data_IF_927384495457
#
_entry.id   IF_927384495457
#
_cell.length_a   1.000
_cell.length_b   1.000
_cell.length_c   1.000
_cell.angle_alpha   90.00
_cell.angle_beta   90.00
_cell.angle_gamma   90.00
#
_symmetry.space_group_name_H-M   'P 1'
#
loop_
_entity.id
_entity.type
_entity.pdbx_description
1 polymer ?
#
# COMPACT_ATOMS: atom_id res chain seq x y z
N UNK A 1 16.42 -6.33 22.69
CA UNK A 1 15.91 -6.15 22.35
C UNK A 1 15.46 -5.20 21.73
N UNK A 2 15.07 -4.99 22.56
CA UNK A 2 14.91 -4.64 21.86
C UNK A 2 14.06 -4.18 21.28
N UNK A 3 13.71 -4.49 21.66
CA UNK A 3 12.50 -4.39 20.93
C UNK A 3 12.00 -4.06 20.34
N UNK A 4 12.34 -3.10 20.51
CA UNK A 4 11.72 -2.43 19.97
C UNK A 4 11.80 -2.18 18.84
N UNK A 5 11.96 -3.30 18.55
CA UNK A 5 12.16 -3.42 16.83
C UNK A 5 10.39 -3.32 16.89
N UNK A 6 10.18 -1.99 16.22
CA UNK A 6 9.67 -1.11 16.01
C UNK A 6 9.15 -1.61 14.73
N UNK A 7 9.70 -2.00 13.70
CA UNK A 7 10.00 -2.64 12.00
C UNK A 7 9.00 -3.76 12.28
N UNK A 8 8.39 -4.49 13.23
CA UNK A 8 7.50 -5.52 13.54
C UNK A 8 6.04 -5.18 13.60
N UNK A 9 5.91 -3.57 13.47
CA UNK A 9 4.52 -3.69 12.94
C UNK A 9 3.83 -3.78 12.09
N UNK A 10 2.70 -4.02 11.89
CA UNK A 10 2.15 -4.70 10.90
C UNK A 10 0.84 -3.21 10.47
N UNK A 11 1.25 -2.75 9.11
CA UNK A 11 0.37 -1.48 8.39
C UNK A 11 -0.31 -2.17 7.50
N UNK A 12 -2.08 -1.91 7.26
CA UNK A 12 -2.28 -2.22 5.67
C UNK A 12 -2.91 -0.74 4.79
N UNK A 13 -2.57 -0.90 4.41
CA UNK A 13 -3.54 0.21 3.14
C UNK A 13 -4.18 -0.58 2.34
N UNK A 14 -5.41 -0.23 2.23
CA UNK A 14 -6.29 -0.45 1.22
C UNK A 14 -6.97 0.74 0.62
N UNK A 15 -7.11 0.53 -0.80
CA UNK A 15 -7.72 1.78 -1.44
C UNK A 15 -8.76 1.55 -2.28
N UNK A 16 -9.61 2.39 -2.72
CA UNK A 16 -10.65 2.60 -4.16
C UNK A 16 -10.20 3.04 -5.18
N UNK A 17 -10.25 2.92 -6.61
CA UNK A 17 -9.94 3.55 -7.82
C UNK A 17 -10.74 4.45 -7.92
N UNK A 18 -10.47 5.29 -8.38
CA UNK A 18 -11.48 5.83 -9.61
C UNK A 18 -11.91 5.31 -10.62
N UNK A 19 -13.32 6.03 -11.03
CA UNK A 19 -13.29 4.99 -12.33
C UNK A 19 -13.45 5.69 -13.62
N UNK A 20 -11.84 5.49 -13.55
CA UNK A 20 -11.06 5.77 -14.86
C UNK A 20 -10.10 4.42 -15.43
N UNK A 21 -11.16 3.25 -15.85
CA UNK A 21 -9.78 2.23 -15.76
C UNK A 21 -9.27 2.04 -16.71
N UNK A 22 -9.19 2.49 -17.66
CA UNK A 22 -7.93 2.92 -18.69
C UNK A 22 -6.44 3.30 -18.14
N UNK A 23 -6.95 4.59 -17.15
CA UNK A 23 -5.78 5.45 -16.24
C UNK A 23 -5.30 4.19 -15.55
N UNK A 24 -6.56 3.42 -14.69
CA UNK A 24 -5.56 2.21 -13.52
C UNK A 24 -4.97 1.25 -14.36
N UNK A 25 -5.36 0.84 -15.82
CA UNK A 25 -4.72 0.34 -16.39
C UNK A 25 -3.24 0.40 -16.76
N UNK A 26 -3.13 1.72 -17.26
CA UNK A 26 -1.69 2.46 -17.49
C UNK A 26 -1.01 2.81 -16.49
N UNK A 27 -1.27 2.75 -15.39
CA UNK A 27 -0.28 3.09 -14.47
C UNK A 27 -0.30 1.93 -13.55
N UNK A 28 -1.14 0.67 -13.57
CA UNK A 28 -1.03 -0.79 -12.38
C UNK A 28 0.69 -1.19 -12.49
N UNK A 29 1.20 -1.18 -14.11
CA UNK A 29 2.34 -1.62 -14.05
C UNK A 29 3.28 -1.11 -13.02
N UNK A 30 3.50 0.61 -13.17
CA UNK A 30 4.31 1.28 -12.15
C UNK A 30 3.95 0.66 -10.62
N UNK A 31 3.07 0.47 -10.57
CA UNK A 31 2.65 0.77 -9.19
C UNK A 31 3.21 -0.57 -8.36
N UNK A 32 2.61 -1.63 -9.47
CA UNK A 32 3.26 -3.06 -8.94
C UNK A 32 4.54 -3.11 -8.42
N UNK A 33 4.98 -2.31 -9.43
CA UNK A 33 6.93 -2.58 -9.42
C UNK A 33 7.06 -1.47 -8.42
N UNK A 34 6.66 -0.73 -8.26
CA UNK A 34 6.75 0.15 -7.20
C UNK A 34 6.58 -0.74 -5.66
N UNK A 35 5.94 -1.64 -5.70
CA UNK A 35 5.53 -2.04 -4.45
C UNK A 35 6.30 -3.51 -4.13
N UNK A 36 6.99 -4.09 -4.98
CA UNK A 36 7.57 -5.67 -5.58
C UNK A 36 9.51 -4.87 -5.19
N UNK A 37 9.22 -3.67 -5.78
CA UNK A 37 11.39 -3.01 -5.55
C UNK A 37 11.55 -2.08 -3.99
N UNK A 38 10.41 -2.15 -3.73
CA UNK A 38 10.36 -1.31 -2.21
C UNK A 38 10.71 -2.65 -1.06
N UNK A 39 10.94 -3.65 -1.28
CA UNK A 39 11.44 -4.38 -0.82
C UNK A 39 11.61 -4.13 0.94
N UNK A 40 10.08 -4.58 1.37
CA UNK A 40 9.48 -4.09 2.54
C UNK A 40 9.26 -5.45 2.87
N UNK A 41 9.57 -5.56 4.45
CA UNK A 41 9.66 -6.69 4.91
C UNK A 41 7.74 -6.79 5.19
N UNK A 42 7.45 -8.17 4.88
CA UNK A 42 6.53 -8.80 4.82
C UNK A 42 5.40 -7.95 4.42
N UNK A 43 6.04 -7.66 3.05
CA UNK A 43 5.20 -7.06 1.76
C UNK A 43 3.91 -8.62 1.21
N UNK A 44 2.91 -8.09 1.39
CA UNK A 44 1.78 -8.58 0.35
C UNK A 44 0.40 -7.76 0.20
N UNK A 45 0.48 -8.02 -1.25
CA UNK A 45 -0.84 -7.48 -1.46
C UNK A 45 -1.05 -7.31 -2.71
N UNK A 46 -2.32 -6.68 -3.61
CA UNK A 46 -2.93 -7.43 -4.54
C UNK A 46 -4.52 -6.45 -4.61
N UNK A 47 -4.97 -6.48 -5.40
CA UNK A 47 -6.11 -6.13 -6.08
C UNK A 47 -7.53 -7.04 -5.16
N UNK A 48 -8.59 -6.25 -5.21
CA UNK A 48 -9.63 -6.88 -4.87
C UNK A 48 -10.67 -7.54 -5.92
N UNK A 49 -10.80 -8.36 -6.36
CA UNK A 49 -11.26 -9.47 -7.06
C UNK A 49 -12.27 -8.59 -7.96
N UNK A 50 -13.24 -8.23 -7.58
CA UNK A 50 -14.23 -6.86 -8.21
C UNK A 50 -13.18 -5.55 -8.90
N UNK A 51 -11.71 -5.27 -8.88
CA UNK A 51 -11.10 -4.72 -9.28
C UNK A 51 -11.75 -3.18 -9.00
N UNK A 52 -11.89 -3.04 -7.77
CA UNK A 52 -12.17 -1.69 -7.42
C UNK A 52 -11.05 -0.94 -6.87
N UNK A 53 -10.21 -1.76 -6.29
CA UNK A 53 -9.30 -1.02 -5.53
C UNK A 53 -8.14 -2.58 -4.77
N UNK A 54 -7.53 -1.86 -4.31
CA UNK A 54 -6.71 -3.08 -3.63
C UNK A 54 -6.02 -3.00 -2.12
N UNK A 55 -5.62 -4.18 -1.94
CA UNK A 55 -4.90 -4.19 -0.26
C UNK A 55 -3.55 -4.33 -0.05
N UNK A 56 -2.87 -3.35 0.46
CA UNK A 56 -0.99 -4.08 0.65
C UNK A 56 -1.02 -3.77 1.89
N UNK A 57 0.03 -4.61 2.88
CA UNK A 57 0.64 -4.91 3.84
C UNK A 57 1.68 -5.02 4.13
N UNK A 58 2.17 -4.25 5.35
CA UNK A 58 4.06 -4.81 5.43
C UNK A 58 4.20 -4.06 7.09
N UNK A 59 5.11 -4.31 6.77
CA UNK A 59 5.66 -4.15 8.02
C UNK A 59 6.50 -2.53 8.37
N UNK A 60 5.94 -2.23 9.09
CA UNK A 60 7.13 -0.75 9.29
C UNK A 60 7.29 -0.09 11.02
N UNK A 61 8.17 1.07 10.88
CA UNK A 61 8.23 1.73 12.18
C UNK A 61 7.26 2.07 12.71
N UNK A 62 6.49 2.74 12.46
CA UNK A 62 5.47 3.85 12.67
C UNK A 62 4.16 3.86 11.56
N UNK A 63 3.36 4.79 11.83
CA UNK A 63 2.25 5.16 11.07
C UNK A 63 3.10 6.37 9.77
N UNK A 64 3.68 7.10 10.81
CA UNK A 64 4.24 8.06 9.51
C UNK A 64 5.36 7.57 8.44
N UNK A 65 5.95 6.59 9.26
CA UNK A 65 6.88 5.65 7.78
C UNK A 65 5.94 5.19 6.82
N UNK A 66 4.94 4.45 7.45
CA UNK A 66 4.13 3.85 6.33
C UNK A 66 3.23 4.44 5.14
N UNK A 67 3.03 5.91 6.22
CA UNK A 67 2.60 6.83 5.12
C UNK A 67 3.50 7.61 3.96
N UNK A 68 4.45 7.57 4.25
CA UNK A 68 5.55 8.24 3.75
C UNK A 68 6.02 7.18 2.28
N UNK A 69 5.63 6.15 2.66
CA UNK A 69 5.93 4.75 1.50
C UNK A 69 4.76 4.75 1.17
N UNK A 70 3.37 4.84 1.03
CA UNK A 70 2.31 5.20 0.49
C UNK A 70 2.31 6.01 -0.18
N UNK A 71 2.35 7.02 -0.18
CA UNK A 71 2.22 8.19 -0.76
C UNK A 71 3.52 8.41 -1.89
N UNK A 72 4.06 7.50 -1.69
CA UNK A 72 5.20 7.67 -3.33
C UNK A 72 4.58 6.31 -4.46
N UNK A 73 3.44 5.92 -3.94
CA UNK A 73 2.73 4.93 -4.61
C UNK A 73 2.51 5.82 -6.07
N UNK A 74 2.41 5.37 -7.27
CA UNK A 74 2.41 5.42 -8.64
C UNK A 74 1.16 5.72 -8.47
N UNK A 75 0.03 4.96 -8.28
CA UNK A 75 -1.28 5.75 -8.19
C UNK A 75 -1.84 6.30 -7.57
N UNK A 76 -1.24 6.89 -6.36
CA UNK A 76 -1.38 8.10 -5.76
C UNK A 76 -1.02 9.19 -6.60
N UNK A 77 0.62 9.22 -7.27
CA UNK A 77 1.59 10.28 -7.72
C UNK A 77 0.41 10.77 -8.93
N UNK A 78 -0.20 9.68 -9.87
CA UNK A 78 -0.79 9.83 -10.75
C UNK A 78 -2.60 9.84 -10.57
N UNK A 79 -3.00 10.08 -9.35
CA UNK A 79 -4.59 10.52 -9.03
C UNK A 79 -5.35 9.32 -9.19
N UNK A 80 -5.03 8.03 -9.35
CA UNK A 80 -6.03 7.54 -9.47
C UNK A 80 -6.74 6.77 -8.39
N UNK A 81 -6.40 7.27 -7.45
CA UNK A 81 -7.06 6.53 -6.14
C UNK A 81 -7.61 7.87 -5.21
N UNK A 82 -9.18 6.90 -5.11
CA UNK A 82 -10.50 8.27 -5.20
C UNK A 82 -10.38 8.11 -3.08
N UNK A 83 -10.10 6.73 -2.62
CA UNK A 83 -9.82 6.81 -1.04
C UNK A 83 -9.23 5.62 -0.79
N UNK A 84 -8.36 5.94 0.13
CA UNK A 84 -7.79 5.24 0.95
C UNK A 84 -7.24 5.30 2.45
N UNK A 85 -6.94 3.96 3.16
CA UNK A 85 -7.02 4.23 4.82
C UNK A 85 -5.77 3.31 4.69
N UNK A 86 -5.35 3.84 5.99
CA UNK A 86 -4.27 3.56 6.24
C UNK A 86 -4.09 2.79 8.00
N UNK A 87 -4.35 1.70 8.08
CA UNK A 87 -4.47 1.05 9.70
C UNK A 87 -3.43 0.28 10.21
N UNK A 88 -2.86 0.32 11.40
CA UNK A 88 -2.00 -0.71 12.04
C UNK A 88 -3.31 -2.22 12.46
N UNK A 89 -2.40 -3.22 12.55
CA UNK A 89 -2.90 -4.28 12.63
C UNK A 89 -2.35 -4.93 13.23
N UNK A 90 -2.98 -5.43 14.75
CA UNK A 90 -2.57 -6.46 15.35
C UNK A 90 -3.12 -7.56 15.58
N UNK A 91 -2.27 -8.45 14.93
CA UNK A 91 -2.68 -9.89 14.25
C UNK A 91 -2.71 -10.36 15.64
N UNK A 92 -2.90 -11.79 15.76
CA UNK A 92 -3.25 -12.61 17.01
C UNK A 92 -2.98 -13.64 16.72
#
# INVERSE_FOLDING_TARGET
>A
MNPLQNNNRRFIYFYFNRSEPEKVWQVAPIHVQYWKTANLKGYTGGPFSDRTGGLISFFASSVEEAAEIILKDPFILEDVVAEKWIKEWITE
#
